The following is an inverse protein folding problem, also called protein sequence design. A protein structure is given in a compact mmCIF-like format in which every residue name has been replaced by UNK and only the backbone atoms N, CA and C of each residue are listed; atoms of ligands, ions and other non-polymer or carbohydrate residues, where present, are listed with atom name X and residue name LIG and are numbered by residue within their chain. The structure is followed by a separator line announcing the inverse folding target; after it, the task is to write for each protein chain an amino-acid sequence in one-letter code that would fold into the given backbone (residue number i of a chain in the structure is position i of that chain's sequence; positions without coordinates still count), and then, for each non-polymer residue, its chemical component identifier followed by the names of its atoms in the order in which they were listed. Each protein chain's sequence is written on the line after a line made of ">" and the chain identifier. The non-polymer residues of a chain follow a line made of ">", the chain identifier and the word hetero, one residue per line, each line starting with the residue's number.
data_IF_499097784625
#
_entry.id   IF_499097784625
#
_cell.length_a   1.000
_cell.length_b   1.000
_cell.length_c   1.000
_cell.angle_alpha   90.00
_cell.angle_beta   90.00
_cell.angle_gamma   90.00
#
_symmetry.space_group_name_H-M   'P 1'
#
loop_
_entity.id
_entity.type
_entity.pdbx_description
1 polymer ?
#
# COMPACT_ATOMS: atom_id res chain seq x y z
N UNK A 1 -31.70 -13.95 -6.13
CA UNK A 1 -30.04 -14.37 -5.01
C UNK A 1 -29.57 -13.86 -4.36
N UNK A 2 -30.06 -14.62 -3.20
CA UNK A 2 -29.46 -13.48 -2.09
C UNK A 2 -27.43 -13.70 -1.89
N UNK A 3 -26.76 -12.73 -1.10
CA UNK A 3 -25.79 -12.38 -1.39
C UNK A 3 -24.72 -13.57 -0.82
N UNK A 4 -25.20 -14.06 0.71
CA UNK A 4 -24.61 -15.31 0.62
C UNK A 4 -23.94 -16.53 -0.83
N UNK A 5 -25.38 -17.09 -1.05
CA UNK A 5 -25.55 -17.73 -2.29
C UNK A 5 -24.62 -17.17 -3.16
N UNK A 6 -24.39 -16.02 -3.63
CA UNK A 6 -23.33 -15.74 -4.94
C UNK A 6 -21.91 -15.94 -3.78
N UNK A 7 -21.04 -15.47 -3.04
CA UNK A 7 -20.03 -15.64 -2.01
C UNK A 7 -19.82 -17.50 -2.27
N UNK A 8 -21.18 -18.02 -1.90
CA UNK A 8 -20.98 -20.08 -1.88
C UNK A 8 -20.64 -20.34 -3.25
N UNK A 9 -21.29 -19.45 -4.51
CA UNK A 9 -21.02 -20.10 -5.76
C UNK A 9 -19.94 -19.77 -6.50
N UNK A 10 -19.01 -18.45 -5.57
CA UNK A 10 -17.63 -18.59 -6.46
C UNK A 10 -16.18 -19.37 -5.82
N UNK A 11 -16.40 -20.58 -6.91
CA UNK A 11 -15.63 -21.51 -6.65
C UNK A 11 -13.83 -21.52 -7.16
N UNK A 12 -13.47 -20.71 -8.27
CA UNK A 12 -12.87 -20.08 -9.06
C UNK A 12 -11.53 -20.54 -8.41
N UNK A 13 -11.42 -19.90 -6.67
CA UNK A 13 -9.97 -19.75 -6.27
C UNK A 13 -9.84 -21.85 -5.76
N UNK A 14 -10.95 -21.78 -5.25
CA UNK A 14 -11.06 -22.87 -4.84
C UNK A 14 -10.27 -24.09 -5.93
N UNK A 15 -10.75 -24.08 -7.42
CA UNK A 15 -11.18 -25.03 -8.48
C UNK A 15 -9.39 -25.02 -8.50
N UNK A 16 -8.44 -23.01 -8.72
CA UNK A 16 -7.03 -23.21 -8.71
C UNK A 16 -6.41 -23.58 -8.20
N UNK A 17 -6.83 -23.60 -6.54
CA UNK A 17 -6.05 -24.31 -5.68
C UNK A 17 -5.97 -25.96 -5.39
N UNK A 18 -6.88 -26.64 -6.25
CA UNK A 18 -7.12 -28.47 -6.48
C UNK A 18 -6.45 -28.55 -7.16
N UNK A 19 -5.79 -27.50 -8.63
CA UNK A 19 -5.39 -27.59 -9.89
C UNK A 19 -3.58 -27.36 -9.34
N UNK A 20 -3.64 -27.00 -8.30
CA UNK A 20 -2.40 -26.79 -7.93
C UNK A 20 -1.60 -25.49 -8.97
N UNK A 21 -2.93 -24.53 -9.33
CA UNK A 21 -2.02 -23.34 -10.36
C UNK A 21 -2.45 -22.10 -9.05
N UNK A 22 -2.58 -22.42 -8.16
CA UNK A 22 -2.80 -21.18 -7.34
C UNK A 22 -1.95 -20.30 -6.45
N UNK A 23 -0.81 -19.56 -7.61
CA UNK A 23 0.23 -18.60 -7.15
C UNK A 23 0.21 -17.74 -5.68
N UNK A 24 -0.95 -17.75 -4.97
CA UNK A 24 -1.27 -15.99 -4.18
C UNK A 24 -1.28 -16.50 -2.85
N UNK A 25 -1.44 -15.57 -2.06
CA UNK A 25 -0.92 -15.34 -0.53
C UNK A 25 -0.10 -16.81 -0.21
N UNK A 26 0.93 -17.21 -0.52
CA UNK A 26 1.56 -17.76 0.12
C UNK A 26 2.20 -17.48 1.26
N UNK A 27 2.50 -17.98 2.24
CA UNK A 27 2.89 -17.73 3.60
C UNK A 27 4.46 -17.66 4.14
N UNK A 28 5.06 -16.85 3.97
CA UNK A 28 6.70 -17.05 3.99
C UNK A 28 6.98 -16.76 5.89
N UNK A 29 7.64 -17.86 6.23
CA UNK A 29 8.06 -17.98 7.48
C UNK A 29 9.14 -16.83 8.31
N UNK A 30 9.71 -16.59 7.09
CA UNK A 30 11.20 -15.40 7.44
C UNK A 30 11.40 -14.69 5.75
N UNK A 31 11.82 -13.50 5.92
CA UNK A 31 11.84 -12.58 4.81
C UNK A 31 13.21 -12.06 5.75
N UNK A 32 14.42 -11.98 5.14
CA UNK A 32 15.83 -11.12 5.34
C UNK A 32 16.16 -10.80 3.91
N UNK A 33 16.10 -9.96 3.59
CA UNK A 33 17.14 -9.24 2.55
C UNK A 33 16.48 -10.07 1.22
N UNK A 34 17.26 -10.97 0.53
CA UNK A 34 16.88 -11.36 -0.82
C UNK A 34 16.46 -12.75 -0.31
N UNK A 35 16.38 -13.17 0.31
CA UNK A 35 15.96 -14.90 1.05
C UNK A 35 14.85 -14.54 1.83
N UNK A 36 14.18 -15.79 1.31
CA UNK A 36 12.77 -15.72 2.35
C UNK A 36 12.94 -17.65 2.51
N UNK A 37 11.84 -17.63 3.46
CA UNK A 37 11.64 -19.34 4.34
C UNK A 37 10.31 -19.97 3.99
N UNK A 38 9.90 -20.44 2.69
CA UNK A 38 8.83 -21.47 2.72
C UNK A 38 8.68 -22.76 2.47
N UNK A 39 8.34 -23.45 3.67
CA UNK A 39 7.91 -24.30 4.15
C UNK A 39 9.10 -25.32 4.22
N UNK A 40 10.16 -24.76 5.19
CA UNK A 40 11.35 -24.73 5.70
C UNK A 40 12.24 -24.45 4.18
N UNK A 41 12.53 -24.44 3.28
CA UNK A 41 13.14 -24.04 2.50
C UNK A 41 13.51 -22.57 1.82
N UNK A 42 14.90 -22.48 2.47
CA UNK A 42 15.44 -21.06 2.02
C UNK A 42 15.34 -20.90 0.37
N UNK A 43 14.59 -20.00 -0.32
CA UNK A 43 14.50 -19.34 -1.42
C UNK A 43 14.66 -18.22 -1.83
N UNK A 44 15.12 -17.77 -3.12
CA UNK A 44 15.48 -16.39 -3.21
C UNK A 44 14.08 -15.69 -3.84
N UNK A 45 13.96 -14.71 -3.10
CA UNK A 45 12.85 -13.75 -3.40
C UNK A 45 13.24 -12.78 -4.73
N UNK A 46 12.26 -13.05 -5.71
CA UNK A 46 12.41 -12.15 -7.02
C UNK A 46 11.20 -11.31 -6.96
N UNK A 47 10.11 -11.48 -6.10
CA UNK A 47 8.81 -10.64 -6.73
C UNK A 47 8.38 -9.74 -5.21
N UNK A 48 10.03 -9.46 -4.49
CA UNK A 48 9.68 -8.12 -3.63
C UNK A 48 9.49 -6.46 -3.93
N UNK A 49 8.98 -6.25 -2.88
CA UNK A 49 9.02 -4.11 -3.67
C UNK A 49 10.13 -3.87 -2.54
N UNK A 50 10.88 -4.31 -2.33
CA UNK A 50 11.91 -4.10 -1.89
C UNK A 50 13.30 -3.46 -2.54
N UNK A 51 13.20 -2.59 -2.95
CA UNK A 51 13.91 -2.11 -4.54
C UNK A 51 15.40 -1.84 -3.87
N UNK A 52 15.72 -1.17 -2.75
CA UNK A 52 16.75 -0.57 -2.13
C UNK A 52 17.05 -1.68 -0.77
N UNK A 53 16.62 -2.41 -0.73
CA UNK A 53 16.94 -3.83 0.49
C UNK A 53 17.23 -2.60 1.61
N UNK A 54 15.69 -1.93 2.11
CA UNK A 54 16.06 -1.01 3.66
C UNK A 54 15.32 -1.89 4.61
N UNK A 55 14.58 -2.86 4.32
CA UNK A 55 13.14 -3.22 5.05
C UNK A 55 14.13 -4.12 5.93
N UNK A 56 15.10 -4.49 5.87
CA UNK A 56 16.15 -5.55 7.07
C UNK A 56 17.95 -4.34 7.18
N UNK A 57 17.33 -3.46 6.70
CA UNK A 57 19.08 -2.00 7.30
C UNK A 57 18.91 -1.78 8.67
N UNK A 58 19.79 -1.70 9.37
CA UNK A 58 19.68 -1.63 10.77
C UNK A 58 19.52 -0.54 11.30
N UNK A 59 19.74 0.99 10.75
CA UNK A 59 19.40 1.77 10.86
C UNK A 59 17.70 2.61 11.28
N UNK A 60 17.04 1.18 9.70
CA UNK A 60 15.96 1.61 9.74
C UNK A 60 15.00 1.05 10.70
N UNK A 61 15.75 -0.37 11.11
CA UNK A 61 14.62 -0.91 12.16
C UNK A 61 14.82 -0.32 13.58
N UNK A 62 16.16 0.31 13.67
CA UNK A 62 16.50 1.47 14.75
C UNK A 62 15.35 2.38 15.23
N UNK A 63 15.69 3.11 13.74
CA UNK A 63 14.17 4.10 13.64
C UNK A 63 13.15 3.84 14.08
N UNK A 64 12.79 2.48 13.88
CA UNK A 64 11.35 2.01 13.99
C UNK A 64 10.89 1.81 15.83
N UNK A 65 11.93 0.95 15.87
CA UNK A 65 11.84 1.15 17.78
C UNK A 65 11.83 1.91 18.35
N UNK A 66 12.70 3.42 18.05
CA UNK A 66 12.81 4.67 18.24
C UNK A 66 11.46 5.04 18.53
N UNK A 67 10.67 5.39 17.31
CA UNK A 67 9.54 5.69 16.90
C UNK A 67 8.07 4.74 17.85
N UNK A 68 8.32 3.24 18.08
CA UNK A 68 7.13 2.67 18.77
C UNK A 68 7.45 3.33 20.18
N UNK A 69 8.83 3.68 20.94
CA UNK A 69 9.09 3.75 21.74
C UNK A 69 8.62 5.02 22.11
N UNK A 70 8.64 5.83 21.57
CA UNK A 70 7.94 7.64 21.73
C UNK A 70 6.72 7.70 21.64
N UNK A 71 5.96 7.06 20.63
CA UNK A 71 4.58 7.40 19.88
C UNK A 71 3.70 6.05 20.01
N UNK A 72 4.36 4.90 20.90
CA UNK A 72 3.05 4.00 20.67
C UNK A 72 3.31 2.72 19.11
N UNK A 73 2.56 1.88 19.33
CA UNK A 73 2.16 1.53 18.34
C UNK A 73 1.65 1.96 17.20
N UNK A 74 0.41 3.06 17.42
CA UNK A 74 -0.91 3.74 17.30
C UNK A 74 -1.09 4.95 16.71
N UNK A 75 -1.54 6.06 15.99
CA UNK A 75 -1.52 7.27 15.95
C UNK A 75 -2.86 7.53 16.27
N UNK A 76 -3.97 6.48 17.10
CA UNK A 76 -5.42 6.39 18.04
C UNK A 76 -6.19 7.31 17.08
N UNK A 77 -5.83 7.75 16.00
CA UNK A 77 -7.63 8.66 15.24
C UNK A 77 -6.42 8.83 13.68
N UNK A 78 -7.52 9.81 13.11
CA UNK A 78 -7.42 10.17 11.79
C UNK A 78 -6.40 11.36 11.64
N UNK A 79 -5.43 11.54 10.62
CA UNK A 79 -4.92 12.78 10.81
C UNK A 79 -5.53 13.68 10.58
N UNK A 80 -6.89 14.17 10.04
CA UNK A 80 -7.15 15.17 10.18
C UNK A 80 -7.79 15.76 11.75
N UNK A 81 -7.79 14.36 12.89
CA UNK A 81 -8.54 14.75 13.63
C UNK A 81 -7.46 15.22 15.03
N UNK A 82 -6.77 13.62 15.08
CA UNK A 82 -6.38 13.89 16.48
C UNK A 82 -5.00 12.73 16.25
N UNK A 83 -4.74 12.05 15.14
CA UNK A 83 -3.58 11.22 14.31
C UNK A 83 -2.38 11.75 14.05
N UNK A 84 -2.10 13.11 13.76
CA UNK A 84 -1.02 13.93 13.15
C UNK A 84 -0.40 13.89 14.48
N UNK A 85 1.19 13.20 14.47
CA UNK A 85 2.01 13.31 15.28
C UNK A 85 3.09 14.07 14.46
N UNK A 86 4.28 14.46 15.27
CA UNK A 86 5.21 16.07 15.13
C UNK A 86 6.39 14.91 13.90
N UNK A 87 6.20 13.20 14.05
CA UNK A 87 7.06 12.65 12.90
C UNK A 87 6.53 12.89 11.53
N UNK A 88 4.76 12.90 11.42
CA UNK A 88 4.36 13.06 9.84
C UNK A 88 4.82 14.44 9.58
N UNK A 89 5.04 15.69 10.29
CA UNK A 89 5.19 17.03 9.49
C UNK A 89 6.69 16.81 9.13
N UNK A 90 7.49 16.65 9.87
CA UNK A 90 8.95 16.16 9.71
C UNK A 90 9.13 15.13 8.62
N UNK A 91 8.58 14.43 8.44
CA UNK A 91 8.48 13.56 7.17
C UNK A 91 7.91 14.26 6.01
N UNK A 92 7.45 14.78 5.88
CA UNK A 92 6.22 15.77 5.01
C UNK A 92 7.53 16.80 4.91
N UNK A 93 7.70 17.47 5.29
CA UNK A 93 9.28 18.39 5.00
C UNK A 93 10.38 17.65 4.57
N UNK A 94 10.93 16.95 5.17
CA UNK A 94 12.00 16.53 4.32
C UNK A 94 11.66 15.72 2.92
N UNK A 95 11.02 15.53 2.58
CA UNK A 95 10.31 14.64 1.63
C UNK A 95 9.93 15.85 0.19
N UNK A 96 9.17 16.45 0.82
CA UNK A 96 9.06 18.31 0.29
C UNK A 96 10.61 18.71 -0.19
N UNK A 97 11.37 18.79 0.49
CA UNK A 97 12.84 19.26 0.28
C UNK A 97 13.43 18.30 -0.59
N UNK A 98 13.23 17.22 -0.33
CA UNK A 98 14.21 16.09 -0.91
C UNK A 98 13.74 16.02 -2.40
N UNK A 99 12.45 16.10 -3.05
CA UNK A 99 12.07 16.45 -4.15
C UNK A 99 11.79 17.79 -4.88
N UNK A 100 12.20 18.37 -4.26
CA UNK A 100 12.50 20.17 -4.33
C UNK A 100 11.21 20.80 -4.50
N UNK A 101 9.72 20.31 -3.86
CA UNK A 101 8.95 21.34 -4.28
C UNK A 101 8.51 22.10 -2.71
N UNK A 102 7.79 22.76 -2.72
CA UNK A 102 6.94 23.78 -1.91
C UNK A 102 6.57 22.67 -0.56
N UNK A 103 5.94 21.61 -0.60
CA UNK A 103 4.87 20.65 0.42
C UNK A 103 5.10 19.41 -0.56
N UNK A 104 4.50 18.24 0.88
CA UNK A 104 4.26 16.97 0.40
C UNK A 104 3.21 16.26 1.40
N UNK A 105 2.31 15.43 0.93
CA UNK A 105 1.81 14.84 1.89
C UNK A 105 1.71 13.63 2.38
N UNK A 106 1.86 12.92 3.03
CA UNK A 106 2.01 11.16 3.45
C UNK A 106 0.70 10.39 3.59
N UNK A 107 0.68 9.49 3.37
CA UNK A 107 -0.47 8.77 3.01
C UNK A 107 0.26 7.27 3.79
N UNK A 108 -0.81 6.38 4.48
CA UNK A 108 0.06 5.24 4.71
C UNK A 108 0.15 4.24 3.74
N UNK A 109 -0.46 4.08 2.62
CA UNK A 109 -0.39 3.48 1.17
C UNK A 109 -0.38 3.83 -0.07
N UNK A 110 0.36 3.48 -1.09
CA UNK A 110 0.11 4.13 -2.58
C UNK A 110 -1.27 3.66 -2.98
N UNK A 111 -2.32 3.10 -2.66
CA UNK A 111 -3.32 3.01 -3.06
C UNK A 111 -4.11 4.39 -2.51
N UNK A 112 -4.20 4.50 -1.12
CA UNK A 112 -5.04 5.88 -0.75
C UNK A 112 -4.23 7.02 -1.17
N UNK A 113 -3.30 7.55 -1.33
CA UNK A 113 -2.24 8.22 -2.19
C UNK A 113 -2.97 8.46 -3.35
N UNK A 114 -3.48 7.67 -4.36
CA UNK A 114 -3.95 7.60 -5.74
C UNK A 114 -5.25 8.14 -5.51
N UNK A 115 -6.05 7.08 -4.68
CA UNK A 115 -7.35 7.03 -4.14
C UNK A 115 -7.78 8.99 -3.76
N UNK A 116 -6.78 9.25 -2.49
CA UNK A 116 -6.83 10.87 -2.46
C UNK A 116 -6.39 12.05 -3.33
N UNK A 117 -5.76 11.65 -4.03
CA UNK A 117 -5.03 12.63 -4.86
C UNK A 117 -6.05 12.94 -6.14
N UNK A 118 -6.23 11.50 -7.00
CA UNK A 118 -6.94 11.87 -8.28
C UNK A 118 -8.44 12.00 -7.82
N UNK A 119 -9.38 11.35 -6.40
CA UNK A 119 -10.58 11.67 -6.06
C UNK A 119 -11.18 13.58 -6.14
N UNK A 120 -9.67 13.83 -5.11
CA UNK A 120 -10.02 15.56 -4.97
C UNK A 120 -9.79 16.07 -5.94
N UNK A 121 -9.00 16.10 -6.81
CA UNK A 121 -8.42 16.88 -7.62
C UNK A 121 -9.75 17.12 -8.83
N UNK A 122 -10.29 16.14 -9.06
CA UNK A 122 -11.31 16.01 -10.28
C UNK A 122 -12.47 16.24 -9.74
N UNK A 123 -13.11 17.76 -10.13
CA UNK A 123 -14.82 17.68 -10.46
C UNK A 123 -15.54 17.73 -11.23
N UNK A 124 -16.53 17.95 -11.46
CA UNK A 124 -17.74 17.57 -12.56
C UNK A 124 -17.60 18.14 -13.95
N UNK A 125 -16.91 18.99 -14.09
CA UNK A 125 -16.13 19.43 -15.31
C UNK A 125 -15.00 19.59 -15.96
N UNK A 126 -13.99 18.25 -15.31
CA UNK A 126 -12.88 17.68 -15.66
C UNK A 126 -12.99 16.41 -15.84
N UNK A 127 -11.78 16.04 -17.14
CA UNK A 127 -12.18 14.85 -17.96
C UNK A 127 -10.65 14.30 -17.11
N UNK A 128 -10.70 12.83 -17.21
CA UNK A 128 -9.44 12.01 -16.60
C UNK A 128 -9.36 11.13 -18.18
N UNK A 129 -8.16 11.21 -18.73
CA UNK A 129 -7.52 10.31 -19.26
C UNK A 129 -6.85 9.46 -18.62
N UNK A 130 -7.29 7.86 -18.50
CA UNK A 130 -6.67 6.57 -18.30
C UNK A 130 -5.85 5.63 -19.39
N UNK A 131 -4.25 5.22 -19.00
CA UNK A 131 -4.04 4.22 -19.76
C UNK A 131 -4.87 2.83 -19.31
N UNK A 132 -5.35 2.00 -20.28
CA UNK A 132 -5.71 1.00 -20.40
C UNK A 132 -5.30 -0.07 -19.05
N UNK A 133 -3.87 -0.02 -18.78
CA UNK A 133 -3.13 -0.79 -17.79
C UNK A 133 -2.11 -0.17 -16.66
N UNK A 134 -3.36 0.91 -16.05
CA UNK A 134 -3.35 1.81 -15.42
C UNK A 134 -3.30 0.53 -14.20
N UNK A 135 -2.69 1.01 -12.88
CA UNK A 135 -2.69 0.70 -11.60
C UNK A 135 -4.34 0.30 -10.71
N UNK A 136 -4.71 -0.75 -10.66
CA UNK A 136 -6.57 -0.37 -10.18
C UNK A 136 -6.26 0.64 -8.80
N UNK A 137 -5.62 1.30 -8.43
CA UNK A 137 -6.34 2.59 -7.31
C UNK A 137 -5.98 3.38 -8.26
N UNK A 138 -5.57 3.16 -9.18
CA UNK A 138 -5.61 4.80 -9.65
C UNK A 138 -7.29 4.92 -10.56
N UNK A 139 -7.73 3.80 -10.96
CA UNK A 139 -8.72 3.17 -12.09
C UNK A 139 -10.33 3.74 -10.67
N UNK A 140 -9.73 3.52 -9.54
CA UNK A 140 -10.40 3.55 -8.46
C UNK A 140 -10.38 4.85 -7.95
N UNK A 141 -9.55 5.34 -7.86
CA UNK A 141 -9.40 7.22 -7.78
C UNK A 141 -9.91 7.69 -8.81
N UNK A 142 -10.03 7.34 -10.18
CA UNK A 142 -10.78 8.44 -10.87
C UNK A 142 -12.23 7.49 -10.77
N UNK A 143 -13.02 6.76 -10.71
CA UNK A 143 -14.20 6.74 -10.36
C UNK A 143 -15.01 7.17 -9.04
N UNK A 144 -13.97 7.51 -8.09
CA UNK A 144 -14.62 8.33 -7.32
C UNK A 144 -14.88 9.45 -7.12
N UNK A 145 -13.88 10.17 -8.21
CA UNK A 145 -13.92 11.46 -8.78
C UNK A 145 -15.27 12.00 -9.57
N UNK A 146 -15.84 13.04 -9.76
CA UNK A 146 -17.30 13.45 -10.25
C UNK A 146 -16.84 13.61 -11.75
N UNK A 147 -15.77 13.93 -12.17
CA UNK A 147 -15.30 13.98 -13.73
C UNK A 147 -15.69 12.75 -14.92
N UNK A 148 -15.60 13.04 -16.29
CA UNK A 148 -15.50 11.82 -17.15
C UNK A 148 -14.42 11.53 -17.09
N UNK A 149 -14.79 10.09 -17.43
CA UNK A 149 -13.20 9.04 -17.62
C UNK A 149 -13.30 8.34 -18.79
#
# INVERSE_FOLDING_TARGET
>A
MDLFEKCRKFTAAKEAIESGIYPYFIPLNENEGTEVVFQGKRLIMCGSNNYLGLTTHPKVREAAIKAIERYGTSCTGSRFLNGTLAMHEQLEKELAEWVGKESALVFSTGMQTNLGTVSALISRDDVIVLDKDDHASIVDGARLGYGKI
#
